data_IF_179496182366
#
_entry.id   IF_179496182366
#
_cell.length_a   1.000
_cell.length_b   1.000
_cell.length_c   1.000
_cell.angle_alpha   90.00
_cell.angle_beta   90.00
_cell.angle_gamma   90.00
#
_symmetry.space_group_name_H-M   'P 1'
#
loop_
_entity.id
_entity.type
_entity.pdbx_description
1 polymer ?
#
# COMPACT_ATOMS: atom_id res chain seq x y z
N UNK A 1 25.76 51.17 -5.20
CA UNK A 1 24.84 51.61 -4.30
C UNK A 1 25.08 50.72 -3.63
N UNK A 2 25.96 50.31 -3.04
CA UNK A 2 26.17 48.82 -1.51
C UNK A 2 27.01 49.65 -0.41
N UNK A 3 26.32 49.51 0.45
CA UNK A 3 26.67 49.86 2.02
C UNK A 3 26.05 50.64 2.65
N UNK A 4 25.67 50.31 3.63
CA UNK A 4 25.16 51.00 4.86
C UNK A 4 23.36 50.25 5.31
N UNK A 5 24.20 49.16 6.17
CA UNK A 5 22.88 49.19 7.65
C UNK A 5 23.61 48.05 8.23
N UNK A 6 25.20 47.52 8.56
CA UNK A 6 25.12 47.14 9.87
C UNK A 6 25.05 48.24 10.86
N UNK A 7 24.62 47.66 11.93
CA UNK A 7 24.61 48.12 13.21
C UNK A 7 23.76 48.64 14.02
N UNK A 8 22.79 47.87 14.66
CA UNK A 8 22.03 47.56 15.98
C UNK A 8 22.01 46.27 16.64
N UNK A 9 22.30 45.83 16.72
CA UNK A 9 23.26 44.90 18.02
C UNK A 9 23.39 45.37 19.58
N UNK A 10 22.57 44.43 20.32
CA UNK A 10 22.64 44.41 21.54
C UNK A 10 22.58 45.71 23.23
N UNK A 11 21.65 45.38 23.92
CA UNK A 11 21.54 46.31 25.27
C UNK A 11 20.16 45.84 25.92
N UNK A 12 19.88 44.82 26.51
CA UNK A 12 19.02 44.80 27.49
C UNK A 12 19.25 43.32 27.89
N UNK A 13 20.46 43.58 28.86
CA UNK A 13 20.47 42.37 30.24
C UNK A 13 20.28 42.79 31.04
N UNK A 14 20.14 42.60 31.89
CA UNK A 14 20.29 42.56 33.59
C UNK A 14 18.77 43.14 34.59
N UNK A 15 18.68 42.24 35.50
CA UNK A 15 18.45 42.67 36.90
C UNK A 15 17.05 42.29 37.23
N UNK A 16 16.99 41.27 37.85
CA UNK A 16 16.26 41.05 39.38
C UNK A 16 16.12 39.48 40.09
N UNK A 17 17.86 40.18 40.92
CA UNK A 17 17.59 38.81 41.84
C UNK A 17 17.97 39.66 42.63
N UNK A 18 16.86 38.82 44.09
CA UNK A 18 16.93 38.82 45.70
C UNK A 18 15.38 39.02 46.57
N UNK A 19 14.82 38.00 46.94
CA UNK A 19 14.92 37.87 48.34
C UNK A 19 13.25 37.40 48.89
N UNK A 20 13.68 36.15 49.59
CA UNK A 20 12.40 35.79 50.30
C UNK A 20 12.73 34.45 50.59
N UNK A 21 13.70 34.61 51.84
CA UNK A 21 13.84 32.98 52.48
C UNK A 21 12.65 33.57 53.90
N UNK A 22 12.09 32.78 54.56
CA UNK A 22 11.75 31.73 56.05
C UNK A 22 10.14 31.62 56.35
N UNK A 23 10.53 30.37 56.08
CA UNK A 23 9.15 29.80 57.79
C UNK A 23 8.12 29.30 57.38
N UNK A 24 8.24 28.20 57.52
CA UNK A 24 7.51 27.21 58.10
C UNK A 24 7.12 25.62 58.16
N UNK A 25 7.62 25.67 59.51
CA UNK A 25 7.48 23.98 59.63
C UNK A 25 5.93 23.72 60.21
N UNK A 26 5.37 22.23 59.74
CA UNK A 26 4.43 21.36 60.52
C UNK A 26 3.58 20.83 59.54
N UNK A 27 3.30 19.23 59.47
CA UNK A 27 2.15 18.46 58.71
C UNK A 27 2.84 17.93 58.30
N UNK A 28 3.06 16.78 58.44
CA UNK A 28 2.88 15.27 57.90
C UNK A 28 1.78 14.52 57.59
N UNK A 29 1.65 14.52 56.05
CA UNK A 29 0.34 13.76 56.15
C UNK A 29 1.10 13.46 54.45
N UNK A 30 1.17 11.88 54.18
CA UNK A 30 1.43 11.37 53.18
C UNK A 30 0.20 10.74 52.34
N UNK A 31 0.06 11.99 51.47
CA UNK A 31 -0.95 11.50 50.52
C UNK A 31 -0.24 11.11 49.01
N UNK A 32 0.08 9.49 49.29
CA UNK A 32 0.60 9.19 47.69
C UNK A 32 -0.48 9.46 46.53
N UNK A 33 -0.23 10.95 46.14
CA UNK A 33 -1.00 11.18 44.91
C UNK A 33 0.15 10.49 43.51
N UNK A 34 -1.22 9.41 43.28
CA UNK A 34 -0.79 8.81 42.21
C UNK A 34 0.15 9.58 40.87
N UNK A 35 0.99 8.77 40.60
CA UNK A 35 1.48 9.18 39.30
C UNK A 35 0.88 8.51 38.21
N UNK A 36 -0.39 9.04 37.63
CA UNK A 36 -0.88 8.55 36.79
C UNK A 36 0.42 9.04 35.65
N UNK A 37 0.94 7.83 35.31
CA UNK A 37 2.01 8.16 33.77
C UNK A 37 1.12 8.70 32.72
N UNK A 38 1.30 9.51 32.16
CA UNK A 38 0.72 9.95 30.88
C UNK A 38 1.18 9.10 30.13
N UNK A 39 0.29 7.90 29.70
CA UNK A 39 0.40 6.85 28.68
C UNK A 39 1.77 7.81 27.67
N UNK A 40 2.16 7.54 27.07
CA UNK A 40 3.12 8.37 26.05
C UNK A 40 2.86 8.32 25.08
N UNK A 41 2.10 8.94 24.18
CA UNK A 41 1.11 8.86 23.00
C UNK A 41 2.06 8.60 21.56
N UNK A 42 1.83 7.49 21.50
CA UNK A 42 2.76 6.45 19.76
C UNK A 42 1.67 7.27 18.57
N UNK A 43 2.80 7.96 18.06
CA UNK A 43 2.34 8.42 16.70
C UNK A 43 2.88 7.38 15.75
N UNK A 44 1.75 7.56 15.43
CA UNK A 44 1.33 6.32 13.31
C UNK A 44 1.47 7.20 12.43
N UNK A 45 2.34 7.25 11.65
CA UNK A 45 2.51 7.75 10.38
C UNK A 45 1.75 6.36 9.26
N UNK A 46 1.08 6.78 8.06
CA UNK A 46 0.35 6.16 7.34
C UNK A 46 0.44 6.74 6.08
N UNK A 47 1.48 6.68 5.25
CA UNK A 47 1.60 6.94 4.23
C UNK A 47 1.11 6.09 3.21
N UNK A 48 0.03 6.18 1.95
CA UNK A 48 -0.46 5.44 1.23
C UNK A 48 -0.11 5.63 -0.21
N UNK A 49 -0.72 6.87 -0.96
CA UNK A 49 -0.82 7.31 -2.12
C UNK A 49 -0.68 8.32 -2.36
N UNK A 50 -1.13 8.81 -3.59
CA UNK A 50 -1.84 10.20 -3.88
C UNK A 50 -2.72 10.73 -3.11
N UNK A 51 -3.19 12.06 -2.87
CA UNK A 51 -4.06 12.55 -1.79
C UNK A 51 -5.58 12.46 -2.74
N UNK A 52 -5.76 12.07 -4.13
CA UNK A 52 -7.18 12.28 -4.73
C UNK A 52 -7.24 10.77 -5.23
N UNK A 53 -6.54 9.76 -4.66
CA UNK A 53 -6.53 8.06 -4.78
C UNK A 53 -6.92 7.54 -3.99
N UNK A 54 -8.32 6.24 -3.78
CA UNK A 54 -9.25 5.83 -3.30
C UNK A 54 -8.15 5.08 -2.16
N UNK A 55 -6.87 4.85 -2.04
CA UNK A 55 -6.38 4.31 -1.07
C UNK A 55 -5.89 5.49 -0.46
N UNK A 56 -5.69 6.80 -0.44
CA UNK A 56 -5.16 7.80 0.42
C UNK A 56 -6.80 7.36 1.51
N UNK A 57 -7.88 8.16 0.94
CA UNK A 57 -9.06 7.55 1.89
C UNK A 57 -9.34 6.82 2.75
N UNK A 58 -8.98 5.30 2.13
CA UNK A 58 -8.53 4.13 3.48
C UNK A 58 -7.63 4.35 4.40
N UNK A 59 -6.66 4.81 3.90
CA UNK A 59 -5.69 5.34 4.79
C UNK A 59 -5.95 6.66 5.95
N UNK A 60 -6.96 7.40 5.42
CA UNK A 60 -7.09 8.12 6.58
C UNK A 60 -8.66 7.94 7.01
N UNK A 61 -9.40 7.12 6.68
CA UNK A 61 -10.80 6.40 7.32
C UNK A 61 -9.82 5.49 8.32
N UNK A 62 -8.61 4.71 8.27
CA UNK A 62 -8.31 3.80 9.30
C UNK A 62 -7.31 4.44 10.43
N UNK A 63 -6.58 5.18 9.99
CA UNK A 63 -5.93 6.50 10.97
C UNK A 63 -6.94 6.80 11.36
N UNK A 64 -7.81 7.77 11.61
CA UNK A 64 -8.98 8.19 12.18
C UNK A 64 -9.69 7.20 12.93
N UNK A 65 -9.65 6.05 12.81
CA UNK A 65 -10.46 5.09 13.72
C UNK A 65 -9.39 4.82 14.75
N UNK A 66 -8.19 4.70 14.19
CA UNK A 66 -7.09 4.65 15.50
C UNK A 66 -7.02 5.37 16.50
N UNK A 67 -7.15 6.27 16.28
CA UNK A 67 -6.95 7.54 16.86
C UNK A 67 -8.00 7.90 17.69
N UNK A 68 -9.33 7.53 17.46
CA UNK A 68 -10.37 7.23 18.23
C UNK A 68 -10.29 6.30 19.14
N UNK A 69 -10.23 4.60 18.47
CA UNK A 69 -10.10 3.40 18.96
C UNK A 69 -9.68 2.39 20.29
N UNK A 70 -8.01 3.54 19.91
CA UNK A 70 -7.01 2.89 20.19
C UNK A 70 -5.87 4.01 21.76
N UNK A 71 -6.52 3.75 22.51
CA UNK A 71 -5.90 4.57 23.51
C UNK A 71 -4.50 4.76 23.61
N UNK A 72 -4.27 5.75 23.69
CA UNK A 72 -2.31 6.19 23.44
C UNK A 72 -2.00 6.10 22.07
N UNK A 73 -3.03 6.08 21.07
CA UNK A 73 -2.53 6.07 19.69
C UNK A 73 -2.68 7.82 19.02
N UNK A 74 -2.15 8.09 18.23
CA UNK A 74 -2.36 9.25 17.32
C UNK A 74 -1.74 8.68 16.32
N UNK A 75 -3.02 8.71 15.25
CA UNK A 75 -2.57 8.15 13.76
C UNK A 75 -2.75 9.37 12.75
N UNK A 76 -2.15 9.40 11.95
CA UNK A 76 -2.48 10.03 10.39
C UNK A 76 -1.84 9.60 9.30
N UNK A 77 -2.74 9.43 8.07
CA UNK A 77 -2.81 9.29 6.79
C UNK A 77 -1.59 10.10 6.22
N UNK A 78 -1.00 9.67 5.05
CA UNK A 78 0.13 10.94 4.29
C UNK A 78 -0.08 10.30 3.21
N UNK A 79 -0.14 11.50 1.80
CA UNK A 79 0.03 11.10 0.68
C UNK A 79 1.73 11.02 0.36
N UNK A 80 1.86 9.61 -0.46
CA UNK A 80 2.89 9.50 -1.12
C UNK A 80 2.99 8.71 -2.38
N UNK A 81 4.21 8.05 -3.25
CA UNK A 81 4.29 8.06 -4.41
C UNK A 81 3.60 6.62 -4.81
N UNK A 82 3.24 5.83 -3.47
CA UNK A 82 2.99 4.37 -3.65
C UNK A 82 3.33 3.77 -2.71
N UNK A 83 3.44 2.24 -3.46
CA UNK A 83 3.94 0.96 -2.39
C UNK A 83 5.22 0.91 -1.74
N UNK A 84 6.41 1.49 -3.42
CA UNK A 84 7.47 1.24 -3.41
C UNK A 84 8.16 2.29 -2.52
N UNK A 85 7.57 3.40 -2.52
CA UNK A 85 8.54 4.73 -1.76
C UNK A 85 7.37 4.48 -0.25
N UNK A 86 6.61 3.83 0.14
CA UNK A 86 5.80 3.45 1.07
C UNK A 86 6.72 2.38 2.08
N UNK A 87 7.48 1.27 1.61
CA UNK A 87 8.09 0.63 1.92
C UNK A 87 9.58 1.27 2.25
N UNK A 88 10.42 2.30 1.46
CA UNK A 88 11.64 2.82 1.93
C UNK A 88 11.20 3.64 3.58
N UNK A 89 10.02 4.63 3.24
CA UNK A 89 9.71 4.99 4.49
C UNK A 89 9.48 4.19 6.07
N UNK A 90 8.87 3.48 6.19
CA UNK A 90 8.83 2.61 7.18
C UNK A 90 10.18 1.71 7.05
N UNK A 91 11.04 1.19 6.31
CA UNK A 91 12.37 0.77 6.40
C UNK A 91 13.35 1.86 6.75
N UNK A 92 13.18 2.81 6.76
CA UNK A 92 14.29 4.12 7.24
C UNK A 92 13.44 4.50 8.43
N UNK A 93 12.58 4.23 9.33
CA UNK A 93 11.91 5.10 10.17
C UNK A 93 10.93 6.09 10.34
N UNK A 94 10.81 6.31 8.89
CA UNK A 94 10.22 7.38 8.95
C UNK A 94 8.21 7.29 8.55
N UNK A 95 8.07 6.31 8.90
CA UNK A 95 6.71 5.66 8.78
C UNK A 95 6.39 4.55 9.65
N UNK A 96 5.49 4.28 10.74
CA UNK A 96 5.20 3.28 11.09
C UNK A 96 4.55 1.77 10.90
N UNK A 97 3.47 2.14 9.77
CA UNK A 97 2.39 1.49 9.40
C UNK A 97 2.21 2.14 7.66
N UNK A 98 2.39 1.05 6.94
CA UNK A 98 2.02 1.47 5.85
C UNK A 98 0.83 0.56 4.81
N UNK A 99 0.92 0.78 3.61
CA UNK A 99 0.34 -0.23 2.48
C UNK A 99 1.33 -0.85 1.05
N UNK A 100 1.30 -1.82 1.05
CA UNK A 100 1.59 -2.04 -0.22
C UNK A 100 1.08 -3.22 -1.05
N UNK A 101 1.56 -3.68 -2.23
CA UNK A 101 0.84 -5.16 -2.94
C UNK A 101 1.96 -5.95 -2.13
N UNK A 102 1.52 -7.48 -2.20
CA UNK A 102 2.54 -8.53 -1.40
C UNK A 102 3.83 -8.58 -2.45
N UNK A 103 4.09 -8.89 -3.84
CA UNK A 103 5.29 -8.65 -4.43
C UNK A 103 6.28 -7.67 -3.71
N UNK A 104 6.00 -6.55 -3.87
CA UNK A 104 6.57 -5.41 -3.33
C UNK A 104 7.25 -5.61 -1.86
N UNK A 105 6.88 -6.36 -1.24
CA UNK A 105 6.73 -6.57 -0.02
C UNK A 105 8.01 -7.80 0.31
N UNK A 106 7.49 -8.72 -0.46
CA UNK A 106 8.62 -9.90 -1.26
C UNK A 106 10.27 -9.40 -1.43
N UNK A 107 9.88 -8.64 -2.90
CA UNK A 107 11.07 -8.16 -3.31
C UNK A 107 11.80 -6.96 -2.25
N UNK A 108 11.39 -6.00 -1.18
CA UNK A 108 11.67 -5.78 -0.42
C UNK A 108 12.65 -6.54 0.58
N UNK A 109 11.91 -7.79 1.43
CA UNK A 109 12.82 -8.39 2.37
C UNK A 109 13.73 -9.19 1.47
N UNK A 110 13.33 -9.73 0.06
CA UNK A 110 14.50 -10.55 -0.44
C UNK A 110 15.31 -9.85 -1.12
N UNK A 111 15.53 -8.41 -1.25
CA UNK A 111 16.98 -7.53 -1.72
C UNK A 111 16.16 -7.53 -3.05
N UNK A 112 15.38 -7.65 -4.30
CA UNK A 112 14.73 -8.02 -5.38
C UNK A 112 14.13 -7.28 -5.76
N UNK A 113 14.18 -7.01 -7.27
CA UNK A 113 13.35 -5.90 -8.15
C UNK A 113 13.70 -4.50 -7.72
N UNK A 114 13.13 -3.49 -7.35
CA UNK A 114 13.85 -2.24 -7.35
C UNK A 114 14.37 -1.92 -5.72
N UNK A 115 14.93 -3.46 -4.78
CA UNK A 115 15.45 -3.19 -3.52
C UNK A 115 16.10 -4.18 -4.15
N UNK A 116 16.99 -3.94 -5.15
CA UNK A 116 18.45 -4.54 -5.34
C UNK A 116 19.08 -4.54 -4.48
N UNK A 117 19.93 -5.06 -3.87
CA UNK A 117 21.24 -4.45 -2.84
C UNK A 117 20.83 -4.01 -1.59
N UNK A 118 19.92 -3.93 -1.44
CA UNK A 118 19.26 -3.10 -0.40
C UNK A 118 18.31 -3.94 0.78
N UNK A 119 18.08 -5.26 0.73
CA UNK A 119 17.07 -6.13 1.74
C UNK A 119 16.50 -5.44 3.09
N UNK A 120 15.56 -5.10 3.67
CA UNK A 120 15.22 -5.04 4.67
C UNK A 120 14.21 -6.11 4.93
N UNK A 121 14.37 -7.27 5.83
CA UNK A 121 14.67 -8.03 6.33
C UNK A 121 13.13 -8.62 7.24
N UNK A 122 13.35 -7.30 7.93
CA UNK A 122 12.30 -6.88 9.51
C UNK A 122 11.01 -6.17 9.13
N UNK A 123 10.49 -6.14 7.38
CA UNK A 123 9.00 -6.20 7.31
C UNK A 123 8.22 -7.67 7.99
N UNK A 124 6.96 -6.83 8.66
CA UNK A 124 6.45 -7.99 8.69
C UNK A 124 4.79 -7.57 8.35
N UNK A 125 3.65 -8.17 8.10
CA UNK A 125 2.42 -7.82 7.91
C UNK A 125 1.56 -7.84 8.95
N UNK A 126 0.67 -6.62 9.06
CA UNK A 126 -0.49 -6.68 9.82
C UNK A 126 -1.69 -7.78 9.32
N UNK A 127 -1.81 -7.83 8.15
CA UNK A 127 -3.53 -7.70 7.49
C UNK A 127 -3.24 -8.10 5.76
N UNK A 128 -3.44 -8.94 5.57
CA UNK A 128 -3.76 -9.06 4.21
C UNK A 128 -5.52 -7.90 3.75
N UNK A 129 -5.35 -7.13 3.07
CA UNK A 129 -6.90 -6.96 2.50
C UNK A 129 -7.46 -7.03 1.07
N UNK A 130 -7.29 -6.59 0.41
CA UNK A 130 -8.08 -6.75 -1.16
C UNK A 130 -7.32 -7.62 -2.42
N UNK A 131 -7.59 -7.98 -3.36
CA UNK A 131 -6.80 -8.98 -4.58
C UNK A 131 -6.79 -7.40 -5.35
N UNK A 132 -5.22 -7.30 -5.87
CA UNK A 132 -5.45 -6.46 -6.93
C UNK A 132 -5.21 -7.49 -8.38
N UNK A 133 -5.83 -7.42 -8.92
CA UNK A 133 -5.57 -8.31 -10.31
C UNK A 133 -4.91 -7.47 -11.97
N UNK A 134 -4.29 -7.94 -12.25
CA UNK A 134 -2.96 -7.91 -13.19
C UNK A 134 -4.60 -7.92 -14.38
N UNK A 135 -4.77 -6.43 -14.72
CA UNK A 135 -5.49 -6.05 -16.00
C UNK A 135 -4.97 -5.30 -17.61
N UNK A 136 -4.57 -6.85 -17.93
CA UNK A 136 -4.41 -6.35 -19.81
C UNK A 136 -5.45 -5.89 -20.54
N UNK A 137 -5.37 -4.64 -20.90
CA UNK A 137 -6.54 -3.76 -21.89
C UNK A 137 -5.99 -3.50 -23.18
N UNK A 138 -6.59 -4.28 -24.19
CA UNK A 138 -5.87 -3.96 -25.38
C UNK A 138 -7.02 -3.28 -26.68
N UNK A 139 -6.69 -2.80 -27.63
CA UNK A 139 -7.50 -2.34 -28.93
C UNK A 139 -7.98 -4.17 -29.45
N UNK A 140 -9.09 -3.69 -29.81
CA UNK A 140 -10.00 -5.09 -30.78
C UNK A 140 -8.55 -5.38 -32.28
N UNK A 141 -8.18 -3.46 -32.52
CA UNK A 141 -7.67 -3.48 -33.77
C UNK A 141 -5.56 -4.21 -33.47
N UNK A 142 -5.88 -4.42 -32.30
CA UNK A 142 -4.18 -4.53 -31.94
C UNK A 142 -3.69 -6.05 -32.15
N UNK A 143 -4.79 -7.10 -32.50
CA UNK A 143 -4.48 -8.32 -32.98
C UNK A 143 -3.73 -8.97 -30.76
N UNK A 144 -3.45 -8.42 -30.17
CA UNK A 144 -3.10 -8.99 -29.16
C UNK A 144 -3.57 -10.11 -28.45
N UNK A 145 -3.94 -11.22 -28.63
CA UNK A 145 -4.73 -12.01 -28.15
C UNK A 145 -4.28 -12.69 -27.32
N UNK A 146 -2.27 -12.62 -26.52
CA UNK A 146 -1.69 -13.23 -25.55
C UNK A 146 -0.85 -12.32 -24.77
N UNK A 147 -0.12 -12.30 -23.97
CA UNK A 147 1.01 -11.40 -23.95
C UNK A 147 2.36 -11.09 -24.52
N UNK A 148 2.56 -12.19 -25.33
CA UNK A 148 3.88 -12.55 -26.14
C UNK A 148 3.52 -11.47 -27.56
N UNK A 149 2.23 -11.58 -28.05
CA UNK A 149 1.87 -10.89 -29.28
C UNK A 149 1.71 -9.37 -28.98
N UNK A 150 2.04 -8.46 -27.70
CA UNK A 150 2.78 -7.46 -27.36
C UNK A 150 3.92 -6.84 -27.88
N UNK A 151 4.94 -8.11 -28.31
CA UNK A 151 5.76 -7.70 -29.02
C UNK A 151 5.78 -6.71 -30.40
N UNK A 152 6.35 -5.55 -30.24
CA UNK A 152 6.62 -4.62 -31.38
C UNK A 152 5.41 -3.67 -31.18
N UNK A 153 4.18 -3.78 -30.30
CA UNK A 153 3.39 -2.76 -30.13
C UNK A 153 3.35 -1.46 -29.02
N UNK A 154 2.44 -0.32 -29.05
CA UNK A 154 2.66 0.53 -28.56
C UNK A 154 1.74 0.12 -27.00
N UNK A 155 2.30 -0.20 -25.76
CA UNK A 155 1.73 -0.25 -24.80
C UNK A 155 2.18 0.77 -23.47
N UNK A 156 0.58 0.97 -23.08
CA UNK A 156 0.82 1.82 -21.64
C UNK A 156 1.83 1.04 -20.25
N UNK A 157 2.52 1.33 -20.05
CA UNK A 157 3.16 0.30 -19.06
C UNK A 157 3.22 0.84 -17.08
N UNK A 158 2.69 1.49 -17.00
CA UNK A 158 2.21 2.66 -15.87
C UNK A 158 4.08 3.78 -15.60
N UNK A 159 3.45 4.12 -14.97
CA UNK A 159 5.05 5.06 -14.53
C UNK A 159 6.32 4.13 -14.00
N UNK A 160 7.36 4.44 -14.67
CA UNK A 160 8.14 4.08 -14.03
C UNK A 160 8.51 3.72 -12.59
N UNK A 161 9.18 2.23 -12.05
CA UNK A 161 9.36 2.66 -10.82
C UNK A 161 7.84 2.69 -10.17
N UNK A 162 6.97 2.25 -10.47
CA UNK A 162 5.60 2.24 -10.07
C UNK A 162 5.52 1.10 -9.37
N UNK A 163 4.52 0.26 -8.65
CA UNK A 163 4.22 -1.35 -8.28
C UNK A 163 3.55 -1.70 -9.60
N UNK A 164 2.91 -0.78 -10.23
CA UNK A 164 2.31 -1.47 -11.73
C UNK A 164 3.61 -2.11 -12.94
N UNK A 165 4.29 -1.10 -12.90
CA UNK A 165 5.19 -1.12 -14.43
C UNK A 165 6.05 -2.15 -13.36
N UNK A 166 6.30 -2.79 -12.45
CA UNK A 166 7.13 -3.71 -12.01
C UNK A 166 6.34 -4.96 -12.52
N UNK A 167 4.98 -5.26 -11.83
CA UNK A 167 3.92 -6.23 -12.44
C UNK A 167 4.22 -6.32 -13.90
N UNK A 168 3.56 -5.10 -14.47
CA UNK A 168 3.81 -5.29 -16.43
C UNK A 168 5.39 -5.91 -16.19
N UNK A 169 6.63 -5.95 -15.93
CA UNK A 169 7.35 -6.19 -16.13
C UNK A 169 7.87 -7.55 -16.11
N UNK A 170 7.62 -8.09 -15.21
CA UNK A 170 7.06 -9.68 -13.74
C UNK A 170 6.74 -10.46 -15.61
N UNK A 171 5.67 -10.20 -15.62
CA UNK A 171 4.49 -10.45 -16.69
C UNK A 171 5.13 -10.99 -18.32
N UNK A 172 5.70 -9.90 -18.54
CA UNK A 172 5.95 -9.82 -19.74
C UNK A 172 7.79 -10.61 -20.05
N UNK A 173 8.32 -10.24 -19.55
CA UNK A 173 9.46 -10.70 -19.04
C UNK A 173 9.38 -12.63 -18.79
N UNK A 174 8.27 -13.14 -18.13
CA UNK A 174 7.81 -14.48 -17.78
C UNK A 174 6.70 -15.43 -19.11
N UNK A 175 6.29 -14.40 -19.68
CA UNK A 175 5.86 -14.84 -21.04
C UNK A 175 6.65 -14.61 -22.56
N UNK A 176 8.42 -14.10 -21.89
CA UNK A 176 9.49 -14.56 -23.02
C UNK A 176 9.41 -13.33 -23.55
N UNK A 177 9.43 -12.18 -23.48
CA UNK A 177 9.56 -10.57 -24.02
C UNK A 177 10.84 -10.08 -23.01
N UNK A 178 11.78 -9.35 -23.46
CA UNK A 178 12.81 -8.66 -22.98
C UNK A 178 12.25 -7.48 -22.67
N UNK A 179 11.56 -7.40 -21.52
CA UNK A 179 10.60 -5.84 -21.27
C UNK A 179 11.82 -5.43 -20.21
N UNK A 180 11.63 -3.77 -21.27
CA UNK A 180 10.95 -2.95 -22.21
C UNK A 180 11.41 -3.02 -23.25
N UNK A 181 12.31 -3.91 -24.57
CA UNK A 181 13.18 -3.22 -25.52
C UNK A 181 12.14 -3.91 -26.72
N UNK A 182 11.00 -5.13 -25.66
CA UNK A 182 10.72 -5.67 -27.45
C UNK A 182 8.98 -5.16 -27.29
N UNK A 183 8.70 -4.07 -26.44
CA UNK A 183 7.75 -3.34 -26.93
C UNK A 183 7.86 -1.53 -26.97
N UNK A 184 6.71 -0.77 -27.35
CA UNK A 184 6.90 0.82 -27.50
C UNK A 184 6.53 0.95 -25.90
N UNK A 185 6.97 1.07 -25.68
CA UNK A 185 6.64 1.17 -23.77
C UNK A 185 6.28 2.78 -23.55
N UNK A 186 5.08 2.76 -23.27
CA UNK A 186 4.61 4.40 -22.65
C UNK A 186 4.63 4.77 -21.09
N UNK A 187 5.25 5.31 -20.54
CA UNK A 187 5.38 5.45 -19.00
C UNK A 187 4.38 6.29 -18.63
N UNK A 188 3.06 6.05 -18.93
CA UNK A 188 1.88 6.94 -18.16
C UNK A 188 0.65 5.94 -17.61
N UNK A 189 0.46 6.83 -16.39
CA UNK A 189 -0.55 6.40 -15.12
C UNK A 189 -1.91 5.39 -16.39
N UNK A 190 -2.56 4.44 -15.95
CA UNK A 190 -3.33 3.57 -16.37
C UNK A 190 -4.71 4.38 -16.47
N UNK A 191 -4.96 5.86 -15.66
CA UNK A 191 -5.62 6.53 -15.51
C UNK A 191 -6.20 7.46 -17.27
N UNK A 192 -5.06 7.40 -17.52
CA UNK A 192 -4.52 8.38 -18.74
C UNK A 192 -4.49 7.63 -20.03
N UNK A 193 -3.70 6.01 -19.84
CA UNK A 193 -4.13 5.31 -20.85
C UNK A 193 -5.47 4.81 -21.38
N UNK A 194 -6.40 5.11 -20.68
CA UNK A 194 -7.98 4.66 -21.36
C UNK A 194 -8.01 5.60 -22.24
N UNK A 195 -7.60 6.83 -22.40
CA UNK A 195 -7.26 8.21 -23.34
C UNK A 195 -7.11 7.58 -24.49
N UNK A 196 -5.50 7.22 -24.88
CA UNK A 196 -4.44 6.81 -25.47
C UNK A 196 -5.04 5.06 -26.09
N UNK A 197 -5.57 4.46 -25.71
CA UNK A 197 -6.27 3.25 -26.33
C UNK A 197 -7.41 3.75 -27.26
N UNK A 198 -8.44 4.64 -26.73
CA UNK A 198 -9.59 5.22 -27.37
C UNK A 198 -9.01 5.81 -28.56
N UNK A 199 -8.32 7.00 -28.68
CA UNK A 199 -7.63 7.46 -29.56
C UNK A 199 -6.46 6.77 -30.66
N UNK A 200 -6.19 5.58 -30.15
CA UNK A 200 -5.59 4.51 -30.97
C UNK A 200 -4.21 5.05 -30.45
N UNK A 201 -3.33 5.45 -29.96
CA UNK A 201 -2.24 6.12 -29.54
C UNK A 201 -1.60 4.97 -29.16
N UNK A 202 -2.22 3.91 -28.25
CA UNK A 202 -1.70 2.57 -28.06
C UNK A 202 -2.55 1.60 -28.29
N UNK A 203 -1.66 0.21 -28.35
CA UNK A 203 -2.35 -0.89 -28.64
C UNK A 203 -2.95 -1.77 -27.32
N UNK A 204 -2.17 -1.36 -26.33
CA UNK A 204 -2.50 -2.10 -25.47
C UNK A 204 -2.27 -1.20 -23.67
N UNK A 205 -2.63 -1.88 -22.56
CA UNK A 205 -2.57 -1.01 -21.23
C UNK A 205 -2.32 -2.00 -19.97
N UNK A 206 -1.51 -1.85 -18.96
CA UNK A 206 -1.20 -3.01 -17.96
C UNK A 206 -2.14 -2.13 -16.94
N UNK A 207 -3.25 -2.83 -16.53
CA UNK A 207 -4.05 -1.89 -15.50
C UNK A 207 -3.81 -2.94 -14.24
N UNK A 208 -3.38 -2.76 -12.61
CA UNK A 208 -3.41 -3.73 -11.37
C UNK A 208 -4.21 -2.54 -10.63
N UNK A 209 -5.52 -3.05 -10.33
CA UNK A 209 -6.11 -2.67 -9.29
C UNK A 209 -7.41 -2.94 -9.09
N UNK A 210 -7.85 -2.89 -8.19
CA UNK A 210 -9.53 -3.84 -7.26
C UNK A 210 -10.39 -3.50 -8.82
N UNK A 211 -11.19 -4.58 -9.15
CA UNK A 211 -12.05 -4.94 -9.86
C UNK A 211 -13.64 -4.84 -9.38
N UNK A 212 -14.60 -3.90 -10.01
CA UNK A 212 -14.34 -3.06 -11.33
C UNK A 212 -13.58 -1.89 -11.04
N UNK A 213 -12.60 -1.67 -11.98
CA UNK A 213 -11.69 -0.66 -12.39
C UNK A 213 -12.14 0.65 -13.24
N UNK A 214 -12.41 1.92 -12.95
CA UNK A 214 -13.02 2.71 -13.88
C UNK A 214 -12.71 2.74 -14.93
N UNK A 215 -11.22 2.78 -15.34
CA UNK A 215 -10.45 3.08 -16.00
C UNK A 215 -10.65 1.95 -16.95
N UNK A 216 -9.86 0.78 -16.85
CA UNK A 216 -10.95 -0.71 -17.49
C UNK A 216 -12.03 -0.36 -17.62
N UNK A 217 -13.13 0.12 -17.26
CA UNK A 217 -14.61 0.65 -17.62
C UNK A 217 -14.60 1.84 -18.67
N UNK A 218 -14.20 2.27 -18.77
CA UNK A 218 -13.79 3.85 -19.48
C UNK A 218 -13.55 3.08 -21.12
N UNK A 219 -12.33 2.19 -21.05
CA UNK A 219 -11.51 1.72 -22.10
C UNK A 219 -12.13 0.56 -22.54
N UNK A 220 -12.94 -0.30 -22.06
CA UNK A 220 -13.80 -1.09 -22.52
C UNK A 220 -15.31 -0.47 -23.28
N UNK A 221 -15.91 0.24 -22.54
CA UNK A 221 -16.68 1.01 -23.16
C UNK A 221 -16.56 1.49 -24.73
N UNK A 222 -15.49 1.83 -24.75
CA UNK A 222 -14.38 2.19 -25.64
C UNK A 222 -14.49 1.33 -27.04
N UNK A 223 -14.32 -0.15 -26.88
CA UNK A 223 -14.15 -1.05 -27.73
C UNK A 223 -13.03 -1.81 -27.35
N UNK A 224 -12.24 -1.43 -26.51
CA UNK A 224 -11.84 -2.59 -25.67
C UNK A 224 -11.89 -3.74 -25.23
N UNK A 225 -11.19 -4.24 -25.13
CA UNK A 225 -11.42 -5.44 -24.53
C UNK A 225 -10.04 -5.84 -23.59
N UNK A 226 -10.65 -7.19 -22.54
CA UNK A 226 -9.47 -7.73 -21.65
C UNK A 226 -8.76 -9.07 -22.46
N UNK A 227 -7.59 -9.38 -22.32
CA UNK A 227 -6.66 -10.79 -22.57
C UNK A 227 -6.80 -10.97 -21.46
N UNK A 228 -7.13 -12.97 -21.78
CA UNK A 228 -7.37 -13.67 -20.40
C UNK A 228 -5.74 -14.37 -20.70
N UNK A 229 -5.43 -14.50 -19.33
CA UNK A 229 -3.71 -15.15 -19.42
C UNK A 229 -4.02 -16.06 -19.54
N UNK A 230 -3.32 -17.43 -19.90
CA UNK A 230 -3.46 -18.66 -20.38
C UNK A 230 -2.47 -19.19 -19.21
N UNK A 231 -3.14 -20.42 -18.38
CA UNK A 231 -3.06 -21.27 -17.07
C UNK A 231 -1.10 -21.27 -17.08
N UNK A 232 -0.51 -21.76 -18.42
CA UNK A 232 1.10 -22.22 -18.26
C UNK A 232 1.55 -20.91 -17.53
N UNK A 233 0.94 -19.79 -18.33
CA UNK A 233 1.87 -18.41 -17.91
C UNK A 233 1.30 -18.19 -16.45
N UNK A 234 0.28 -18.58 -15.53
CA UNK A 234 -0.11 -18.45 -14.39
C UNK A 234 0.73 -19.55 -13.38
N UNK A 235 0.89 -20.58 -14.22
CA UNK A 235 1.65 -21.34 -13.34
C UNK A 235 3.48 -21.30 -13.40
N UNK A 236 3.88 -20.59 -14.11
CA UNK A 236 5.44 -20.27 -14.45
C UNK A 236 5.33 -19.31 -13.36
N UNK A 237 4.42 -18.06 -13.47
CA UNK A 237 4.22 -16.87 -12.19
C UNK A 237 4.26 -17.26 -11.14
N UNK A 238 3.43 -18.25 -10.54
CA UNK A 238 3.68 -18.64 -9.45
C UNK A 238 4.72 -20.02 -9.00
N UNK A 239 5.14 -20.54 -9.89
CA UNK A 239 6.55 -21.41 -9.49
C UNK A 239 7.60 -20.33 -9.14
N UNK A 240 8.04 -19.63 -9.94
CA UNK A 240 8.86 -18.31 -9.69
C UNK A 240 8.35 -17.28 -8.55
N UNK A 241 7.37 -17.33 -8.04
CA UNK A 241 6.98 -15.62 -7.30
C UNK A 241 5.41 -16.06 -6.71
N UNK A 242 5.79 -17.31 -5.77
CA UNK A 242 4.64 -17.31 -4.71
C UNK A 242 3.75 -16.74 -4.22
N UNK A 243 3.80 -14.93 -4.47
CA UNK A 243 2.87 -14.60 -4.33
C UNK A 243 1.79 -14.28 -5.09
N UNK A 244 1.80 -14.54 -6.52
CA UNK A 244 0.60 -14.38 -7.21
C UNK A 244 -0.29 -15.65 -6.77
N UNK A 245 -1.40 -15.00 -6.90
CA UNK A 245 -2.65 -16.01 -7.22
C UNK A 245 -3.36 -16.02 -8.39
N UNK A 246 -3.74 -16.78 -8.96
CA UNK A 246 -5.01 -16.72 -10.28
C UNK A 246 -5.77 -16.21 -9.63
N UNK A 247 -6.51 -15.57 -10.51
CA UNK A 247 -7.84 -14.75 -10.33
C UNK A 247 -8.68 -14.89 -11.35
N UNK A 248 -10.31 -14.72 -11.63
CA UNK A 248 -11.04 -14.89 -12.14
C UNK A 248 -11.88 -13.29 -12.20
N UNK A 249 -12.03 -12.56 -13.21
CA UNK A 249 -12.79 -11.27 -13.09
C UNK A 249 -14.13 -12.45 -13.90
N UNK A 250 -15.24 -11.67 -13.42
CA UNK A 250 -16.21 -12.41 -13.53
C UNK A 250 -17.12 -12.02 -14.97
N UNK A 251 -17.23 -12.66 -16.02
CA UNK A 251 -18.45 -12.14 -16.76
C UNK A 251 -19.48 -11.64 -16.44
N UNK A 252 -19.11 -10.21 -17.45
CA UNK A 252 -20.37 -9.23 -16.91
C UNK A 252 -19.78 -8.15 -15.67
N UNK A 253 -18.49 -8.56 -15.38
CA UNK A 253 -18.01 -7.42 -14.45
C UNK A 253 -17.48 -5.71 -15.76
N UNK A 254 -17.94 -5.81 -16.40
CA UNK A 254 -17.41 -4.77 -17.45
C UNK A 254 -18.17 -4.46 -18.70
N UNK A 255 -18.27 -3.38 -19.26
CA UNK A 255 -19.28 -3.28 -20.26
C UNK A 255 -18.56 -4.25 -21.72
N UNK A 256 -19.51 -4.71 -22.03
CA UNK A 256 -18.95 -5.55 -23.32
C UNK A 256 -18.45 -7.16 -23.32
N UNK A 257 -17.71 -7.33 -21.89
CA UNK A 257 -17.25 -8.56 -21.54
C UNK A 257 -18.11 -9.63 -21.30
N UNK A 258 -18.38 -10.54 -22.32
CA UNK A 258 -19.10 -11.80 -21.96
C UNK A 258 -18.43 -12.90 -21.65
N UNK A 259 -17.23 -13.16 -21.27
CA UNK A 259 -16.56 -14.38 -20.31
C UNK A 259 -15.55 -13.60 -19.34
N UNK A 260 -15.90 -14.70 -18.54
CA UNK A 260 -14.92 -14.97 -17.36
C UNK A 260 -13.40 -14.29 -17.96
N UNK A 261 -12.57 -13.88 -17.36
CA UNK A 261 -11.26 -13.42 -17.66
C UNK A 261 -10.27 -13.59 -16.41
N UNK A 262 -9.40 -15.14 -16.95
CA UNK A 262 -8.11 -15.74 -16.51
C UNK A 262 -7.39 -14.37 -16.07
N UNK A 263 -6.74 -14.33 -14.53
CA UNK A 263 -5.29 -13.17 -14.71
C UNK A 263 -4.79 -13.73 -13.46
N UNK A 264 -3.61 -12.97 -13.24
CA UNK A 264 -3.04 -13.25 -11.67
C UNK A 264 -2.99 -12.13 -10.83
N UNK A 265 -3.37 -11.95 -10.10
CA UNK A 265 -3.48 -10.74 -8.39
C UNK A 265 -2.36 -10.71 -7.44
N UNK A 266 -2.60 -9.85 -6.98
CA UNK A 266 -1.56 -10.01 -5.79
C UNK A 266 -2.34 -9.00 -4.89
N UNK A 267 -1.57 -9.60 -3.98
CA UNK A 267 -2.48 -9.06 -2.47
C UNK A 267 -2.18 -7.54 -2.19
N UNK A 268 -2.87 -6.50 -1.53
CA UNK A 268 -2.55 -5.59 -1.36
C UNK A 268 -2.46 -6.11 0.56
N UNK A 269 -1.37 -5.05 1.00
CA UNK A 269 -1.04 -5.77 2.77
C UNK A 269 -0.80 -4.43 3.42
N UNK A 270 -1.09 -4.41 4.40
CA UNK A 270 -1.02 -3.71 5.85
C UNK A 270 0.30 -4.36 6.14
N UNK A 271 1.09 -3.36 6.71
CA UNK A 271 3.06 -3.92 6.98
C UNK A 271 3.27 -2.94 7.93
N UNK A 272 4.57 -3.43 8.50
CA UNK A 272 5.12 -2.69 9.66
C UNK A 272 6.28 -2.83 9.73
N UNK A 273 7.11 -2.44 10.61
CA UNK A 273 8.79 -3.08 10.60
C UNK A 273 8.38 -4.21 12.27
N UNK A 274 9.38 -5.19 12.39
CA UNK A 274 9.22 -6.22 12.92
C UNK A 274 9.34 -5.45 14.35
N UNK A 275 10.40 -4.36 14.96
CA UNK A 275 10.55 -3.85 15.75
C UNK A 275 9.57 -2.92 16.61
N UNK A 276 8.46 -3.18 15.97
CA UNK A 276 7.23 -2.07 16.64
C UNK A 276 6.82 -3.00 17.77
N UNK A 277 6.34 -2.49 19.11
CA UNK A 277 5.90 -2.95 19.85
C UNK A 277 4.53 -4.75 19.90
N UNK A 278 4.77 -5.45 19.98
CA UNK A 278 3.74 -6.50 20.00
C UNK A 278 2.39 -6.18 20.45
N UNK A 279 2.19 -5.48 21.68
CA UNK A 279 0.50 -4.84 22.13
C UNK A 279 0.37 -4.16 21.56
N UNK A 280 1.26 -3.04 21.18
CA UNK A 280 0.78 -1.78 20.40
C UNK A 280 0.12 -1.94 18.95
N UNK A 281 0.70 -3.20 18.36
CA UNK A 281 0.27 -4.00 16.93
C UNK A 281 -0.73 -4.80 17.08
N UNK A 282 -0.83 -5.57 18.04
CA UNK A 282 -2.00 -6.36 18.22
C UNK A 282 -3.20 -5.37 19.05
N UNK A 283 -3.09 -4.31 19.39
CA UNK A 283 -4.39 -3.38 19.86
C UNK A 283 -4.74 -3.04 18.03
N UNK A 284 -3.92 -2.39 17.41
CA UNK A 284 -4.27 -1.64 15.88
C UNK A 284 -5.17 -2.84 14.92
N UNK A 285 -4.54 -4.15 15.31
CA UNK A 285 -5.18 -5.44 14.64
C UNK A 285 -6.62 -5.53 15.07
N UNK A 286 -6.46 -5.21 16.23
CA UNK A 286 -7.75 -5.83 16.47
C UNK A 286 -8.48 -4.75 16.60
N UNK A 287 -8.59 -3.31 16.82
CA UNK A 287 -9.32 -2.12 16.11
C UNK A 287 -9.83 -2.44 14.51
N UNK A 288 -8.78 -2.75 13.95
CA UNK A 288 -9.00 -2.65 12.47
C UNK A 288 -10.14 -3.32 12.52
N UNK A 289 -10.00 -4.90 12.68
CA UNK A 289 -11.27 -6.01 12.39
C UNK A 289 -12.47 -5.40 13.27
N UNK A 290 -12.34 -4.76 14.48
CA UNK A 290 -13.50 -4.29 15.39
C UNK A 290 -14.24 -3.77 14.79
N UNK A 291 -13.30 -2.14 13.61
CA UNK A 291 -14.11 -1.67 12.82
C UNK A 291 -14.34 -2.09 11.32
N UNK A 292 -13.92 -3.09 10.90
CA UNK A 292 -13.85 -3.04 9.52
C UNK A 292 -15.21 -2.85 8.48
N UNK A 293 -16.83 -3.30 9.41
CA UNK A 293 -17.56 -3.61 8.60
C UNK A 293 -17.83 -1.57 8.79
N UNK A 294 -18.00 -0.80 9.37
CA UNK A 294 -17.88 1.00 9.63
C UNK A 294 -17.27 1.11 8.27
N UNK A 295 -15.80 1.01 8.22
CA UNK A 295 -14.85 1.30 7.26
C UNK A 295 -15.27 0.96 5.92
N UNK A 296 -15.62 -0.05 5.76
CA UNK A 296 -16.57 -0.95 4.75
C UNK A 296 -17.35 -0.49 4.64
N UNK A 297 -17.91 0.51 4.95
CA UNK A 297 -19.83 1.06 4.47
C UNK A 297 -18.73 2.40 3.45
N UNK A 298 -17.58 2.89 4.10
CA UNK A 298 -17.32 4.26 3.85
C UNK A 298 -16.39 3.95 2.56
N UNK A 299 -15.24 2.57 2.62
CA UNK A 299 -14.37 3.00 1.80
C UNK A 299 -14.85 1.30 1.34
N UNK A 300 -15.04 1.18 -0.35
CA UNK A 300 -15.87 0.31 -1.10
C UNK A 300 -14.43 -1.03 -0.80
N UNK A 301 -13.31 -0.60 -1.25
CA UNK A 301 -12.39 -1.84 -0.96
C UNK A 301 -12.32 -2.50 0.33
N UNK A 302 -12.58 -2.04 1.31
CA UNK A 302 -12.59 -2.91 2.57
C UNK A 302 -14.28 -3.89 2.88
N UNK A 303 -14.92 -3.44 1.90
CA UNK A 303 -15.89 -3.73 2.25
C UNK A 303 -16.77 -5.43 1.81
N UNK A 304 -16.53 -6.32 2.58
CA UNK A 304 -16.80 -7.54 2.98
C UNK A 304 -15.50 -8.18 3.37
N UNK A 305 -14.47 -7.73 3.61
CA UNK A 305 -13.23 -8.39 3.93
C UNK A 305 -12.99 -9.26 5.70
N UNK A 306 -12.90 -10.36 5.70
CA UNK A 306 -12.52 -10.88 7.25
C UNK A 306 -11.26 -11.21 7.21
N UNK A 307 -10.93 -11.26 8.94
CA UNK A 307 -9.95 -12.05 8.90
C UNK A 307 -9.50 -13.43 8.53
N UNK A 308 -10.49 -14.35 8.02
CA UNK A 308 -9.75 -15.18 7.50
C UNK A 308 -9.37 -15.41 5.73
N UNK A 309 -9.80 -14.42 5.28
CA UNK A 309 -9.01 -13.70 4.04
C UNK A 309 -7.65 -12.82 4.02
N UNK A 310 -7.70 -12.34 5.52
CA UNK A 310 -6.84 -11.66 5.26
C UNK A 310 -4.96 -12.44 5.89
N UNK A 311 -5.44 -13.40 6.38
CA UNK A 311 -4.13 -14.67 6.63
C UNK A 311 -3.96 -15.53 5.09
N UNK A 312 -4.86 -15.07 4.05
CA UNK A 312 -4.59 -16.23 2.70
C UNK A 312 -3.99 -15.17 1.42
N UNK A 313 -3.58 -15.58 0.47
CA UNK A 313 -3.00 -15.35 -0.66
C UNK A 313 -1.92 -14.41 -0.52
N UNK A 314 -1.14 -14.19 0.61
CA UNK A 314 0.09 -13.44 0.54
C UNK A 314 1.76 -14.06 0.47
N UNK A 315 1.13 -15.05 -0.21
CA UNK A 315 2.66 -15.72 -0.12
C UNK A 315 3.52 -16.13 1.40
N UNK A 316 4.55 -16.16 1.37
CA UNK A 316 5.31 -16.84 2.38
C UNK A 316 5.92 -15.56 3.16
N UNK A 317 4.69 -14.22 3.23
CA UNK A 317 5.25 -12.72 3.98
C UNK A 317 5.06 -13.29 5.62
N UNK A 318 5.86 -12.31 6.33
CA UNK A 318 6.20 -13.06 7.82
C UNK A 318 5.10 -12.26 8.49
N UNK A 319 3.66 -12.63 9.04
CA UNK A 319 2.81 -11.42 9.89
C UNK A 319 3.95 -11.60 11.47
N UNK A 320 3.53 -10.04 11.68
CA UNK A 320 3.92 -9.28 13.29
C UNK A 320 3.30 -9.96 14.30
N UNK A 321 4.25 -10.73 15.32
CA UNK A 321 3.80 -11.20 16.56
C UNK A 321 2.58 -10.45 17.04
N UNK A 322 2.21 -9.57 17.13
CA UNK A 322 0.78 -8.98 17.85
C UNK A 322 -0.37 -8.99 17.02
N UNK A 323 0.13 -9.37 15.39
CA UNK A 323 -1.18 -9.37 14.83
C UNK A 323 -1.86 -11.39 14.69
N UNK A 324 -0.04 -11.76 14.49
CA UNK A 324 -0.77 -13.22 15.08
C UNK A 324 -1.31 -13.65 16.12
N UNK A 325 -1.06 -12.86 17.44
CA UNK A 325 -1.63 -12.83 18.81
C UNK A 325 -3.17 -12.84 18.46
N UNK A 326 -3.68 -11.75 17.67
CA UNK A 326 -5.01 -11.25 17.53
C UNK A 326 -5.76 -12.49 16.64
N UNK A 327 -4.66 -12.62 15.81
CA UNK A 327 -5.81 -13.87 15.04
C UNK A 327 -5.73 -14.96 15.24
N UNK A 328 -4.49 -15.60 16.14
CA UNK A 328 -5.10 -16.36 17.13
C UNK A 328 -6.25 -16.38 18.19
N UNK A 329 -6.33 -15.25 18.91
CA UNK A 329 -7.53 -15.34 20.04
C UNK A 329 -9.02 -15.21 19.03
N UNK A 330 -8.81 -15.38 17.63
CA UNK A 330 -10.10 -15.50 17.19
C UNK A 330 -10.28 -16.49 16.17
N UNK A 331 -9.60 -17.16 16.36
CA UNK A 331 -9.18 -18.69 15.86
C UNK A 331 -8.72 -19.05 14.23
N UNK A 332 -8.88 -18.24 13.85
CA UNK A 332 -8.27 -17.83 12.14
C UNK A 332 -6.93 -18.19 12.34
N UNK A 333 -5.66 -17.99 12.94
CA UNK A 333 -4.23 -18.55 12.80
C UNK A 333 -4.35 -20.10 13.20
N UNK A 334 -4.04 -20.86 12.18
CA UNK A 334 -3.98 -22.47 12.40
C UNK A 334 -2.22 -22.43 13.13
N UNK A 335 -1.86 -22.97 13.80
CA UNK A 335 -0.61 -23.25 14.05
C UNK A 335 0.26 -24.28 13.41
#
# INVERSE_FOLDING_TARGET
MMKEMKKAAAIFLAVFLAAGLLSGCGGKDASEAGKTGAEETVKINFPTAGASGALYAVGAAVTHMWTNSVPGVQAKSQASAGGIANLNMVADGEAQVSVAVSSNVAECINGAGSFQNHPYKDLKIIAGLYMNPNQVVVTERSGIEKLEDARGKRFAVASAGSSVYNECAVHFTTAGLHFPDDIQAEYIAFTDAADLLQNGSADGAWVMSGVPASAVTQALAGGCRLVDMDEDLLNRLKEKYPWYSSYIIPKGTYPGQDKDIRTSAVKMVMFTRGDLPEELVYRLTKAFWEHIGELGETQKSLKGLTPEEAVRDVGNLPFHPGAVKYYKEIGVWKS
#
